data_IF_267503281600
#
_entry.id   IF_267503281600
#
_cell.length_a   1.000
_cell.length_b   1.000
_cell.length_c   1.000
_cell.angle_alpha   90.00
_cell.angle_beta   90.00
_cell.angle_gamma   90.00
#
_symmetry.space_group_name_H-M   'P 1'
#
loop_
_entity.id
_entity.type
_entity.pdbx_description
1 polymer ?
#
# COMPACT_ATOMS: atom_id res chain seq x y z
N UNK A 1 40.67 29.97 17.27
CA UNK A 1 39.53 29.75 18.53
C UNK A 1 39.36 28.56 18.25
N UNK A 2 40.40 27.08 18.96
CA UNK A 2 39.49 26.49 20.01
C UNK A 2 38.53 26.23 20.23
N UNK A 3 37.93 25.15 20.12
CA UNK A 3 38.52 23.67 20.73
C UNK A 3 37.82 22.82 20.06
N UNK A 4 37.79 21.26 20.05
CA UNK A 4 38.87 19.94 20.45
C UNK A 4 38.63 18.87 19.56
N UNK A 5 39.31 18.31 18.59
CA UNK A 5 39.60 17.04 18.74
C UNK A 5 40.25 15.96 19.49
N UNK A 6 39.50 14.81 19.61
CA UNK A 6 40.70 13.83 20.05
C UNK A 6 40.48 13.45 21.73
N UNK A 7 39.31 12.36 22.21
CA UNK A 7 40.49 11.46 22.84
C UNK A 7 39.56 10.14 23.55
N UNK A 8 39.58 9.04 23.10
CA UNK A 8 39.85 8.17 23.46
C UNK A 8 40.02 7.19 25.14
N UNK A 9 38.61 6.54 25.77
CA UNK A 9 39.60 5.06 26.24
C UNK A 9 38.99 4.78 27.88
N UNK A 10 38.78 3.84 27.74
CA UNK A 10 38.70 2.63 29.25
C UNK A 10 37.48 3.09 30.21
N UNK A 11 36.65 1.85 30.98
CA UNK A 11 36.80 0.32 31.16
C UNK A 11 36.58 0.17 32.38
N UNK A 12 35.89 -0.57 32.35
CA UNK A 12 35.44 -1.86 33.94
C UNK A 12 34.68 -1.20 34.68
N UNK A 13 33.33 -2.38 35.33
CA UNK A 13 33.73 -2.64 36.74
C UNK A 13 32.36 -2.09 37.60
N UNK A 14 31.92 -3.33 38.03
CA UNK A 14 30.83 -3.98 39.27
C UNK A 14 29.72 -3.12 39.58
N UNK A 15 29.04 -3.59 40.43
CA UNK A 15 28.89 -4.83 41.50
C UNK A 15 27.33 -4.20 42.09
N UNK A 16 25.96 -5.50 42.01
CA UNK A 16 25.25 -5.83 42.94
C UNK A 16 24.03 -4.85 43.46
N UNK A 17 22.93 -5.64 44.07
CA UNK A 17 22.22 -6.56 44.49
C UNK A 17 20.63 -7.03 44.04
N UNK A 18 20.49 -7.65 44.47
CA UNK A 18 19.17 -8.50 44.18
C UNK A 18 18.26 -7.97 45.41
N UNK A 19 16.62 -8.09 45.16
CA UNK A 19 15.59 -9.07 46.32
C UNK A 19 14.35 -8.63 45.04
N UNK A 20 14.04 -10.10 45.44
CA UNK A 20 12.96 -11.26 45.16
C UNK A 20 11.21 -10.39 45.37
N UNK A 21 10.20 -10.61 44.52
CA UNK A 21 9.70 -11.62 45.23
C UNK A 21 8.35 -11.74 43.81
N UNK A 22 7.70 -12.92 43.46
CA UNK A 22 6.98 -12.94 42.26
C UNK A 22 5.18 -13.08 43.16
N UNK A 23 4.26 -13.23 42.03
CA UNK A 23 3.23 -13.68 41.77
C UNK A 23 2.40 -13.06 42.60
N UNK A 24 0.65 -12.42 42.35
CA UNK A 24 -0.47 -13.16 42.38
C UNK A 24 -1.38 -12.38 41.70
N UNK A 25 -2.47 -13.03 40.84
CA UNK A 25 -4.03 -12.46 40.16
C UNK A 25 -3.83 -12.37 38.94
N UNK A 26 -4.00 -13.49 38.20
CA UNK A 26 -5.40 -13.38 37.37
C UNK A 26 -6.05 -12.67 37.27
N UNK A 27 -6.82 -11.94 36.20
CA UNK A 27 -8.31 -11.59 35.85
C UNK A 27 -8.02 -9.79 36.13
N UNK A 28 -7.72 -8.99 35.25
CA UNK A 28 -8.43 -7.65 34.26
C UNK A 28 -8.68 -7.96 33.12
N UNK A 29 -9.78 -7.78 32.34
CA UNK A 29 -10.25 -7.44 31.15
C UNK A 29 -9.48 -6.52 30.45
N UNK A 30 -9.15 -6.54 29.22
CA UNK A 30 -9.02 -5.66 28.39
C UNK A 30 -8.61 -3.95 28.16
N UNK A 31 -8.44 -3.76 26.90
CA UNK A 31 -7.91 -3.92 26.24
C UNK A 31 -6.31 -3.33 25.44
N UNK A 32 -5.38 -3.57 25.35
CA UNK A 32 -4.25 -3.09 24.88
C UNK A 32 -3.52 -3.81 23.65
N UNK A 33 -3.92 -2.94 22.72
CA UNK A 33 -3.78 -3.15 21.20
C UNK A 33 -2.39 -4.27 21.19
N UNK A 34 -2.02 -5.43 20.08
CA UNK A 34 -1.26 -5.71 19.85
C UNK A 34 -0.11 -4.62 18.90
N UNK A 35 1.30 -4.40 19.53
CA UNK A 35 1.64 -3.97 18.67
C UNK A 35 2.23 -4.81 17.50
N UNK A 36 1.73 -4.19 16.21
CA UNK A 36 2.42 -5.08 14.96
C UNK A 36 3.57 -3.93 14.50
N UNK A 37 4.48 -4.50 14.23
CA UNK A 37 5.64 -3.58 14.15
C UNK A 37 4.97 -3.63 12.29
N UNK A 38 4.98 -2.08 11.78
CA UNK A 38 4.80 -2.59 10.66
C UNK A 38 5.84 -2.30 9.41
N UNK A 39 5.41 -3.40 8.73
CA UNK A 39 6.55 -3.57 7.85
C UNK A 39 5.83 -2.70 6.86
N UNK A 40 6.02 -1.46 6.19
CA UNK A 40 6.27 -0.52 5.38
C UNK A 40 7.42 0.08 4.88
N UNK A 41 7.83 0.57 4.00
CA UNK A 41 9.17 0.56 3.17
C UNK A 41 8.89 -1.16 2.76
N UNK A 42 9.23 -1.13 1.63
CA UNK A 42 9.70 -0.34 0.48
C UNK A 42 8.96 -0.20 -0.86
N UNK A 43 8.76 0.45 -1.80
CA UNK A 43 8.83 0.73 -3.21
C UNK A 43 10.03 1.37 -4.38
N UNK A 44 10.43 0.69 -5.04
CA UNK A 44 11.03 1.60 -6.10
C UNK A 44 12.25 2.94 -5.97
N UNK A 45 13.47 1.47 -6.17
CA UNK A 45 15.03 2.42 -6.74
C UNK A 45 15.42 1.43 -8.09
N UNK A 46 15.20 2.85 -9.21
CA UNK A 46 15.50 2.08 -10.47
C UNK A 46 16.50 1.26 -10.86
N UNK A 47 16.50 0.39 -11.90
CA UNK A 47 16.73 -0.66 -12.84
C UNK A 47 16.92 -0.15 -13.99
N UNK A 48 17.99 0.57 -14.68
CA UNK A 48 17.96 0.34 -16.35
C UNK A 48 18.49 -0.93 -17.18
N UNK A 49 17.98 -1.23 -18.10
CA UNK A 49 18.60 -2.18 -18.84
C UNK A 49 18.81 -1.62 -19.93
N UNK A 50 20.24 -2.14 -20.76
CA UNK A 50 20.40 -1.73 -22.00
C UNK A 50 19.92 -2.25 -23.38
N UNK A 51 19.76 -1.56 -24.25
CA UNK A 51 18.96 -1.49 -25.81
C UNK A 51 20.10 -2.39 -26.35
N UNK A 52 19.18 -3.18 -27.17
CA UNK A 52 19.45 -3.51 -28.72
C UNK A 52 18.28 -3.55 -29.09
N UNK A 53 18.24 -3.45 -30.67
CA UNK A 53 17.73 -3.54 -31.35
C UNK A 53 16.28 -4.25 -31.92
N UNK A 54 15.42 -3.97 -32.62
CA UNK A 54 15.25 -4.12 -34.21
C UNK A 54 13.74 -4.11 -34.32
N UNK A 55 13.40 -2.84 -34.87
CA UNK A 55 12.44 -2.70 -35.99
C UNK A 55 11.00 -4.20 -36.31
N UNK A 56 10.35 -3.56 -35.60
CA UNK A 56 8.61 -4.17 -35.79
C UNK A 56 7.54 -3.02 -35.49
N UNK A 57 6.94 -2.65 -36.49
CA UNK A 57 6.15 -1.76 -36.22
C UNK A 57 4.30 -2.39 -36.17
N UNK A 58 4.43 -3.34 -34.89
CA UNK A 58 3.10 -3.98 -34.66
C UNK A 58 2.42 -2.96 -34.32
N UNK A 59 0.96 -2.33 -35.20
CA UNK A 59 0.06 -1.49 -34.85
C UNK A 59 -1.01 -2.29 -33.12
N UNK A 60 -0.13 -1.70 -32.28
CA UNK A 60 -0.96 -1.66 -30.84
C UNK A 60 -1.97 -0.97 -30.98
N UNK A 61 -3.14 -2.38 -30.96
CA UNK A 61 -4.77 -1.31 -30.63
C UNK A 61 -4.49 -0.47 -29.67
N UNK A 62 -4.52 0.91 -29.65
CA UNK A 62 -4.83 1.87 -28.92
C UNK A 62 -5.85 1.47 -27.39
N UNK A 63 -6.74 1.06 -27.91
CA UNK A 63 -6.97 0.59 -26.52
C UNK A 63 -6.60 -0.91 -25.75
N UNK A 64 -5.49 -1.48 -26.27
CA UNK A 64 -4.34 -2.17 -25.39
C UNK A 64 -3.55 -1.12 -24.52
N UNK A 65 -3.21 -0.15 -24.55
CA UNK A 65 -2.42 0.42 -23.75
C UNK A 65 -2.88 0.87 -22.83
N UNK A 66 -1.83 0.81 -21.57
CA UNK A 66 -2.30 1.34 -20.38
C UNK A 66 -2.48 3.13 -20.81
N UNK A 67 -3.71 3.73 -19.93
CA UNK A 67 -3.97 5.03 -19.73
C UNK A 67 -2.71 5.60 -19.16
N UNK A 68 -2.28 6.79 -19.67
CA UNK A 68 -1.26 7.83 -18.76
C UNK A 68 -2.02 9.23 -18.73
N UNK A 69 -1.74 9.86 -17.49
CA UNK A 69 -2.11 11.66 -17.24
C UNK A 69 -2.23 12.23 -18.23
N UNK A 70 -3.03 13.20 -18.35
CA UNK A 70 -3.30 14.53 -19.38
C UNK A 70 -1.54 14.85 -19.49
N UNK A 71 -0.98 15.58 -20.91
CA UNK A 71 0.65 15.91 -20.66
C UNK A 71 0.89 16.99 -19.96
N UNK A 72 -0.26 18.14 -19.62
CA UNK A 72 -0.20 19.87 -19.57
C UNK A 72 -0.90 19.19 -18.12
N UNK A 73 -1.07 18.06 -17.58
CA UNK A 73 -1.50 17.99 -15.67
C UNK A 73 0.18 17.75 -15.07
N UNK A 74 0.76 17.41 -15.67
CA UNK A 74 2.23 17.45 -14.77
C UNK A 74 3.28 18.64 -15.24
N UNK A 75 2.88 19.31 -16.05
CA UNK A 75 3.94 20.21 -17.02
C UNK A 75 4.76 20.62 -15.58
N UNK A 76 5.90 21.04 -15.55
CA UNK A 76 6.40 22.02 -14.49
C UNK A 76 6.14 23.54 -14.77
N UNK A 77 6.03 23.64 -15.81
CA UNK A 77 5.35 25.29 -16.80
C UNK A 77 3.73 25.54 -15.92
N UNK A 78 3.35 24.66 -15.80
CA UNK A 78 2.27 24.82 -15.26
C UNK A 78 2.06 24.30 -13.21
N UNK A 79 2.92 24.93 -12.85
CA UNK A 79 3.19 24.88 -11.89
C UNK A 79 1.87 25.37 -11.09
N UNK A 80 1.45 24.85 -10.07
CA UNK A 80 0.07 25.33 -9.13
C UNK A 80 0.64 25.17 -7.56
N UNK A 81 0.22 26.12 -6.60
CA UNK A 81 0.17 25.94 -5.29
C UNK A 81 -0.20 24.75 -4.45
N UNK A 82 -1.14 24.29 -5.27
CA UNK A 82 -1.96 23.08 -4.82
C UNK A 82 -2.14 21.88 -5.37
N UNK A 83 -2.04 20.50 -4.89
CA UNK A 83 -2.23 19.50 -5.50
C UNK A 83 -3.19 19.41 -6.72
N UNK A 84 -3.11 19.31 -7.43
CA UNK A 84 -4.47 19.22 -8.74
C UNK A 84 -5.37 17.98 -8.63
N UNK A 85 -6.36 18.00 -8.95
CA UNK A 85 -7.21 16.40 -8.70
C UNK A 85 -8.10 16.50 -9.84
N UNK A 86 -7.74 15.33 -10.91
CA UNK A 86 -8.44 15.52 -12.39
C UNK A 86 -9.33 14.00 -11.99
N UNK A 87 -10.74 13.74 -12.62
CA UNK A 87 -11.09 12.72 -12.94
C UNK A 87 -10.05 12.10 -14.20
N UNK A 88 -10.42 10.51 -13.62
CA UNK A 88 -9.09 9.49 -14.47
C UNK A 88 -10.13 8.16 -15.18
N UNK A 89 -11.25 8.74 -15.86
CA UNK A 89 -12.50 7.97 -16.82
C UNK A 89 -11.37 6.75 -17.24
N UNK A 90 -10.07 7.28 -18.08
CA UNK A 90 -9.68 6.11 -18.94
C UNK A 90 -9.21 5.22 -18.05
N UNK A 91 -8.88 5.70 -16.92
CA UNK A 91 -8.22 4.77 -15.83
C UNK A 91 -9.40 3.35 -15.30
N UNK A 92 -10.59 3.61 -15.13
CA UNK A 92 -11.61 2.69 -14.86
C UNK A 92 -12.13 1.96 -15.71
N UNK A 93 -11.94 3.05 -16.97
CA UNK A 93 -12.09 1.75 -18.58
C UNK A 93 -11.32 0.59 -18.78
N UNK A 94 -9.93 1.18 -18.63
CA UNK A 94 -8.92 0.03 -18.61
C UNK A 94 -8.95 -1.12 -17.95
N UNK A 95 -8.91 -0.68 -16.50
CA UNK A 95 -9.30 -1.10 -15.37
C UNK A 95 -10.41 -2.72 -15.77
N UNK A 96 -11.77 -1.80 -15.59
CA UNK A 96 -12.73 -2.82 -16.52
C UNK A 96 -12.24 -4.06 -17.18
N UNK A 97 -11.91 -3.32 -18.40
CA UNK A 97 -11.41 -4.33 -19.55
C UNK A 97 -10.27 -5.30 -19.24
N UNK A 98 -9.09 -4.71 -18.72
CA UNK A 98 -8.05 -5.51 -18.54
C UNK A 98 -7.61 -6.80 -17.33
N UNK A 99 -8.02 -6.02 -16.39
CA UNK A 99 -8.27 -6.57 -14.76
C UNK A 99 -9.24 -7.17 -14.62
N UNK A 100 -11.04 -6.69 -14.66
CA UNK A 100 -12.13 -6.72 -13.77
C UNK A 100 -12.69 -8.37 -14.66
N UNK A 101 -12.47 -7.60 -16.29
CA UNK A 101 -13.64 -8.33 -16.95
C UNK A 101 -12.62 -10.34 -17.05
N UNK A 102 -13.33 -10.89 -17.50
CA UNK A 102 -13.13 -12.09 -17.26
C UNK A 102 -12.37 -12.70 -18.86
N UNK A 103 -12.70 -11.45 -19.66
CA UNK A 103 -12.10 -11.35 -21.48
C UNK A 103 -10.51 -10.59 -21.77
N UNK A 104 -10.13 -9.98 -19.80
CA UNK A 104 -9.20 -9.19 -20.05
C UNK A 104 -8.04 -9.62 -20.01
N UNK A 105 -6.91 -9.56 -20.84
CA UNK A 105 -5.65 -9.88 -21.24
C UNK A 105 -4.49 -10.26 -19.38
N UNK A 106 -4.87 -9.33 -18.79
CA UNK A 106 -4.83 -9.44 -17.37
C UNK A 106 -5.35 -9.95 -15.98
N UNK A 107 -6.76 -10.45 -16.47
CA UNK A 107 -7.70 -10.44 -15.85
C UNK A 107 -7.48 -11.24 -14.25
N UNK A 108 -7.65 -10.63 -13.21
CA UNK A 108 -7.91 -11.08 -11.59
C UNK A 108 -8.74 -11.45 -10.66
N UNK A 109 -9.23 -12.38 -11.05
CA UNK A 109 -10.30 -13.42 -10.01
C UNK A 109 -10.20 -12.83 -8.92
N UNK A 110 -9.42 -12.23 -8.21
CA UNK A 110 -9.46 -11.78 -6.83
C UNK A 110 -10.26 -11.04 -6.85
N UNK A 111 -10.18 -9.76 -7.76
CA UNK A 111 -11.00 -8.63 -8.31
C UNK A 111 -12.63 -8.86 -8.56
N UNK A 112 -13.05 -10.03 -8.39
CA UNK A 112 -14.31 -10.34 -9.00
C UNK A 112 -15.62 -9.60 -8.29
N UNK A 113 -15.37 -9.31 -6.37
CA UNK A 113 -16.06 -8.16 -6.06
C UNK A 113 -16.28 -6.86 -6.45
N UNK A 114 -15.14 -6.56 -7.40
CA UNK A 114 -15.02 -5.24 -7.78
C UNK A 114 -16.24 -4.91 -8.93
N UNK A 115 -16.33 -5.76 -9.77
CA UNK A 115 -16.88 -5.38 -11.49
C UNK A 115 -18.00 -4.65 -11.35
N UNK A 116 -19.04 -4.52 -10.34
CA UNK A 116 -20.47 -3.44 -9.88
C UNK A 116 -19.79 -2.54 -8.77
N UNK A 117 -18.67 -2.98 -8.43
CA UNK A 117 -18.48 -1.95 -7.44
C UNK A 117 -18.74 -0.25 -7.87
N UNK A 118 -19.40 0.47 -7.00
CA UNK A 118 -18.99 2.01 -7.14
C UNK A 118 -17.67 2.67 -7.29
N UNK A 119 -16.52 2.52 -7.71
CA UNK A 119 -15.54 3.12 -7.48
C UNK A 119 -15.07 4.25 -8.66
N UNK A 120 -14.56 5.23 -8.57
CA UNK A 120 -14.28 5.98 -9.60
C UNK A 120 -12.30 6.52 -9.13
N UNK A 121 -12.17 7.07 -10.19
CA UNK A 121 -10.73 7.01 -10.41
C UNK A 121 -9.97 8.20 -10.98
N UNK A 122 -8.78 9.07 -9.65
CA UNK A 122 -8.13 10.66 -10.38
C UNK A 122 -7.39 10.22 -10.36
N UNK A 123 -7.00 11.43 -11.31
CA UNK A 123 -4.96 11.91 -11.26
C UNK A 123 -5.13 12.99 -10.31
N UNK A 124 -4.36 12.44 -8.92
CA UNK A 124 -3.13 13.81 -8.54
C UNK A 124 -1.93 14.24 -9.61
N UNK A 125 -1.79 15.41 -9.14
CA UNK A 125 -0.39 15.94 -9.65
C UNK A 125 0.63 15.87 -9.51
N UNK A 126 1.15 15.07 -8.43
CA UNK A 126 1.99 14.75 -7.60
C UNK A 126 1.76 13.83 -6.62
N UNK A 127 2.37 13.06 -6.08
CA UNK A 127 2.48 12.50 -4.41
C UNK A 127 2.81 13.09 -3.59
N UNK A 128 2.10 13.01 -2.51
CA UNK A 128 2.34 13.39 -1.01
C UNK A 128 3.16 12.63 -0.06
N UNK A 129 3.79 13.14 0.57
CA UNK A 129 4.51 12.67 1.62
C UNK A 129 3.99 12.52 2.80
N UNK A 130 3.72 11.20 3.36
CA UNK A 130 3.16 10.44 4.55
C UNK A 130 3.91 9.69 5.66
N UNK A 131 4.39 10.04 6.79
CA UNK A 131 5.01 9.64 7.40
C UNK A 131 6.22 9.15 7.02
N UNK A 132 7.35 10.17 6.44
CA UNK A 132 8.63 10.12 5.86
C UNK A 132 8.52 9.35 4.56
N UNK A 133 7.06 8.87 4.07
CA UNK A 133 7.21 8.38 2.55
C UNK A 133 6.07 9.17 1.88
N UNK A 134 6.38 8.88 0.43
CA UNK A 134 5.93 9.35 -0.58
C UNK A 134 4.49 8.23 -0.81
N UNK A 135 3.49 8.32 -0.89
CA UNK A 135 1.82 7.59 -1.49
C UNK A 135 1.95 7.99 -2.94
N UNK A 136 2.01 6.98 -3.55
CA UNK A 136 1.66 6.96 -4.73
C UNK A 136 0.67 6.59 -5.63
N UNK A 137 -0.14 5.74 -5.06
CA UNK A 137 -1.79 5.88 -4.76
C UNK A 137 -2.48 5.84 -3.88
N UNK A 138 -4.16 5.65 -3.74
CA UNK A 138 -4.54 6.22 -2.16
C UNK A 138 -5.94 5.67 -2.78
N UNK A 139 -6.45 4.30 -2.47
CA UNK A 139 -8.03 3.86 -1.69
C UNK A 139 -8.64 4.50 -1.24
N UNK A 140 -9.36 4.78 -0.88
CA UNK A 140 -10.53 5.70 0.17
C UNK A 140 -12.03 5.26 -0.06
N UNK A 141 -13.21 5.22 0.98
CA UNK A 141 -14.27 5.24 1.12
C UNK A 141 -14.28 6.99 1.05
N UNK A 142 -15.61 7.12 0.26
CA UNK A 142 -15.65 8.66 0.70
C UNK A 142 -16.18 8.89 1.62
N UNK A 143 -16.15 9.63 2.68
CA UNK A 143 -17.02 9.92 3.51
C UNK A 143 -16.85 11.38 4.28
N UNK A 144 -17.94 12.05 4.21
CA UNK A 144 -17.79 13.50 3.88
C UNK A 144 -18.05 13.91 5.85
N UNK A 145 -16.94 13.77 6.22
CA UNK A 145 -17.14 14.14 7.52
C UNK A 145 -17.23 15.80 7.96
N UNK A 146 -18.27 16.42 7.34
CA UNK A 146 -18.19 17.87 7.45
C UNK A 146 -19.58 18.12 7.56
N UNK A 147 -19.80 19.33 7.88
CA UNK A 147 -21.33 20.17 8.17
C UNK A 147 -21.35 20.87 7.10
N UNK A 148 -22.41 21.93 7.06
CA UNK A 148 -23.27 22.76 6.75
C UNK A 148 -22.24 23.22 5.35
N UNK A 149 -22.10 24.09 5.25
CA UNK A 149 -20.87 24.45 3.84
C UNK A 149 -19.43 24.04 3.40
N UNK A 150 -19.40 23.43 4.16
CA UNK A 150 -17.83 22.39 4.38
C UNK A 150 -18.48 21.45 3.88
N UNK A 151 -19.34 20.41 4.47
CA UNK A 151 -20.18 19.44 3.03
C UNK A 151 -20.11 20.20 2.29
N UNK A 152 -20.85 21.18 2.02
CA UNK A 152 -21.62 21.38 0.54
C UNK A 152 -20.67 21.88 -0.42
N UNK A 153 -19.67 21.99 0.20
CA UNK A 153 -18.00 22.38 -1.20
C UNK A 153 -17.97 21.21 -1.75
N UNK A 154 -17.53 19.90 -0.31
CA UNK A 154 -17.34 18.62 -1.20
C UNK A 154 -18.44 18.37 -2.03
N UNK A 155 -19.47 18.04 -1.61
CA UNK A 155 -20.46 17.71 -2.37
C UNK A 155 -20.60 17.88 -4.07
N UNK A 156 -20.27 19.40 -3.56
CA UNK A 156 -20.56 20.11 -5.40
C UNK A 156 -19.23 19.92 -5.94
N UNK A 157 -17.54 19.25 -5.52
CA UNK A 157 -16.63 19.05 -6.10
C UNK A 157 -17.12 17.83 -6.76
N UNK A 158 -17.68 16.82 -5.76
CA UNK A 158 -17.66 14.95 -6.16
C UNK A 158 -18.74 15.19 -7.31
N UNK A 159 -19.93 16.13 -7.26
CA UNK A 159 -20.94 15.83 -8.80
C UNK A 159 -20.25 16.76 -9.57
N UNK A 160 -19.40 17.61 -9.50
CA UNK A 160 -19.12 18.21 -10.87
C UNK A 160 -17.57 17.44 -11.20
N UNK A 161 -17.27 16.16 -10.73
CA UNK A 161 -15.96 15.68 -11.20
C UNK A 161 -16.87 14.25 -12.00
N UNK A 162 -18.21 14.00 -11.29
CA UNK A 162 -18.96 12.37 -11.18
C UNK A 162 -19.72 12.47 -11.37
N UNK A 163 -20.61 13.87 -11.68
CA UNK A 163 -22.17 13.93 -11.72
C UNK A 163 -22.91 12.99 -10.50
N UNK A 164 -22.21 13.19 -9.16
CA UNK A 164 -22.61 11.79 -8.17
C UNK A 164 -21.29 11.77 -7.47
N UNK A 165 -21.91 11.25 -5.82
CA UNK A 165 -20.95 11.17 -4.86
C UNK A 165 -20.91 9.23 -5.08
N UNK A 166 -19.54 9.39 -5.56
CA UNK A 166 -19.08 7.79 -5.26
C UNK A 166 -18.74 6.97 -3.97
N UNK A 167 -19.46 5.78 -3.87
CA UNK A 167 -19.02 5.03 -2.75
C UNK A 167 -17.14 4.72 -2.06
N UNK A 168 -16.22 4.70 -3.04
CA UNK A 168 -15.05 4.43 -3.12
C UNK A 168 -14.48 5.55 -4.48
N UNK A 169 -13.32 5.93 -4.32
CA UNK A 169 -12.03 6.51 -4.94
C UNK A 169 -10.89 6.38 -4.79
N UNK A 170 -10.29 6.00 -5.97
CA UNK A 170 -8.93 5.62 -5.96
C UNK A 170 -7.92 6.84 -6.57
N UNK A 171 -6.72 7.29 -5.84
CA UNK A 171 -5.80 8.51 -6.68
C UNK A 171 -4.70 8.40 -7.00
N UNK A 172 -4.31 8.28 -8.07
CA UNK A 172 -2.68 8.05 -8.40
C UNK A 172 -2.16 9.34 -8.66
N UNK A 173 -0.89 9.08 -8.36
CA UNK A 173 0.05 9.70 -8.46
C UNK A 173 0.84 10.52 -10.07
N UNK A 174 0.13 11.12 -10.46
CA UNK A 174 0.20 11.14 -12.10
C UNK A 174 2.00 11.54 -12.14
N UNK A 175 2.61 12.09 -11.77
CA UNK A 175 4.32 12.42 -11.75
C UNK A 175 5.25 10.85 -11.88
N UNK A 176 4.60 10.40 -10.84
CA UNK A 176 5.15 9.12 -11.03
C UNK A 176 4.94 7.83 -12.52
N UNK A 177 3.37 7.39 -12.49
CA UNK A 177 2.65 7.07 -13.42
C UNK A 177 2.59 7.36 -15.12
N UNK A 178 3.57 8.59 -15.06
CA UNK A 178 3.86 9.19 -16.02
C UNK A 178 5.56 8.62 -16.85
N UNK A 179 5.86 8.20 -15.78
CA UNK A 179 7.58 7.52 -15.61
C UNK A 179 7.77 6.41 -15.88
N UNK A 180 6.73 5.53 -14.39
CA UNK A 180 7.07 4.23 -14.26
C UNK A 180 6.37 3.29 -15.44
N UNK A 181 7.36 2.28 -15.45
CA UNK A 181 6.95 1.13 -16.18
C UNK A 181 5.33 0.47 -16.50
N UNK A 182 5.02 -0.08 -17.29
CA UNK A 182 3.96 -0.63 -17.59
C UNK A 182 3.81 -1.50 -16.56
N UNK A 183 4.77 -2.59 -15.92
CA UNK A 183 4.58 -3.23 -14.98
C UNK A 183 4.24 -3.09 -13.72
N UNK A 184 5.24 -1.74 -13.19
CA UNK A 184 4.67 -0.90 -12.21
C UNK A 184 3.66 0.09 -12.02
N UNK A 185 3.10 0.58 -13.00
CA UNK A 185 2.05 0.97 -13.11
C UNK A 185 0.47 -0.34 -13.10
N UNK A 186 1.34 -1.46 -13.13
CA UNK A 186 -0.40 -2.83 -13.43
C UNK A 186 0.12 -3.23 -11.69
N UNK A 187 0.79 -3.18 -11.25
CA UNK A 187 1.64 -3.62 -9.78
C UNK A 187 0.92 -2.30 -8.73
N UNK A 188 1.10 -0.54 -9.13
CA UNK A 188 0.42 0.28 -8.04
C UNK A 188 -1.17 0.14 -8.06
N UNK A 189 -2.19 -0.18 -9.26
CA UNK A 189 -3.36 -0.16 -9.83
C UNK A 189 -3.96 -1.43 -9.16
N UNK A 190 -3.16 -2.74 -8.90
CA UNK A 190 -3.70 -3.88 -8.08
C UNK A 190 -3.80 -3.81 -7.13
N UNK A 191 -2.77 -3.24 -6.14
CA UNK A 191 -2.45 -2.68 -5.83
C UNK A 191 -3.81 -2.02 -4.51
N UNK A 192 -4.18 -0.76 -5.09
CA UNK A 192 -5.05 0.27 -4.63
C UNK A 192 -6.57 -0.71 -4.89
N UNK A 193 -6.38 -1.35 -6.22
CA UNK A 193 -7.77 -2.59 -5.93
C UNK A 193 -8.09 -3.30 -4.16
N UNK A 194 -6.53 -4.49 -4.09
CA UNK A 194 -7.08 -4.93 -2.84
C UNK A 194 -7.31 -4.23 -1.69
N UNK A 195 -7.12 -2.84 -1.85
CA UNK A 195 -7.74 -1.71 -0.91
C UNK A 195 -8.93 -2.30 -0.51
N UNK A 196 -9.74 -2.53 -1.62
CA UNK A 196 -11.19 -3.02 -1.62
C UNK A 196 -11.66 -4.00 -2.07
N UNK A 197 -12.00 -4.66 -0.80
CA UNK A 197 -12.32 -6.04 0.02
C UNK A 197 -13.70 -6.24 -0.12
N UNK A 198 -14.17 -7.48 -0.44
CA UNK A 198 -15.47 -7.79 0.32
C UNK A 198 -15.64 -8.33 1.80
N UNK A 199 -16.59 -7.64 2.99
CA UNK A 199 -16.46 -7.76 4.28
C UNK A 199 -16.53 -9.33 4.14
N UNK A 200 -16.37 -9.88 5.36
CA UNK A 200 -17.10 -11.30 5.48
C UNK A 200 -17.37 -11.16 6.55
N UNK A 201 -18.39 -12.20 7.36
CA UNK A 201 -19.20 -12.52 8.30
C UNK A 201 -18.29 -12.92 9.23
N UNK A 202 -18.91 -13.25 10.89
CA UNK A 202 -18.12 -13.66 11.80
C UNK A 202 -17.43 -15.12 12.01
N UNK A 203 -18.22 -15.63 10.47
CA UNK A 203 -17.57 -17.13 10.10
C UNK A 203 -16.48 -17.16 8.88
N UNK A 204 -16.41 -16.17 8.79
CA UNK A 204 -15.27 -15.76 7.29
C UNK A 204 -15.80 -15.72 5.97
N UNK A 205 -17.52 -15.82 6.14
CA UNK A 205 -18.28 -15.94 4.26
C UNK A 205 -17.94 -14.94 3.80
N UNK A 206 -17.97 -14.88 2.34
CA UNK A 206 -18.21 -13.25 1.94
C UNK A 206 -19.85 -13.03 2.48
N UNK A 207 -19.84 -11.60 2.69
CA UNK A 207 -21.21 -10.71 2.96
C UNK A 207 -21.74 -10.00 1.51
N UNK A 208 -22.66 -10.36 1.48
CA UNK A 208 -23.51 -9.77 0.92
C UNK A 208 -24.71 -8.63 1.56
N UNK A 209 -24.86 -7.74 0.77
CA UNK A 209 -26.41 -7.23 0.90
C UNK A 209 -27.45 -7.73 0.32
N UNK A 210 -28.85 -7.88 1.73
CA UNK A 210 -29.52 -8.84 1.63
C UNK A 210 -30.89 -7.84 0.65
N UNK A 211 -31.05 -6.44 0.43
CA UNK A 211 -31.87 -6.23 -0.18
C UNK A 211 -31.43 -6.02 -1.95
N UNK A 212 -29.91 -5.71 -1.83
CA UNK A 212 -29.16 -4.97 -3.36
C UNK A 212 -28.72 -6.77 -4.39
N UNK A 213 -28.38 -7.65 -3.07
CA UNK A 213 -27.48 -8.71 -3.40
C UNK A 213 -25.99 -8.10 -3.72
N UNK A 214 -25.54 -7.34 -3.77
CA UNK A 214 -24.01 -6.82 -3.89
C UNK A 214 -23.25 -6.94 -3.00
N UNK A 215 -22.28 -7.39 -2.84
CA UNK A 215 -20.96 -7.56 -2.30
C UNK A 215 -20.87 -6.04 -1.07
N UNK A 216 -20.48 -6.56 -0.07
CA UNK A 216 -20.61 -5.56 1.10
C UNK A 216 -19.45 -5.05 1.08
N UNK A 217 -18.67 -4.03 0.98
CA UNK A 217 -17.37 -3.50 0.51
C UNK A 217 -17.01 -3.07 1.61
N UNK A 218 -15.56 -3.11 1.91
CA UNK A 218 -14.98 -2.47 2.84
C UNK A 218 -13.43 -1.62 2.57
N UNK A 219 -12.82 -1.10 3.41
CA UNK A 219 -11.86 -0.61 3.36
C UNK A 219 -10.94 -1.61 3.93
N UNK A 220 -9.73 -2.37 3.26
CA UNK A 220 -8.89 -3.38 4.62
C UNK A 220 -7.34 -2.39 3.95
N UNK A 221 -6.71 -2.10 5.76
CA UNK A 221 -5.42 -1.41 5.59
C UNK A 221 -4.37 -2.29 4.48
N UNK A 222 -2.87 -2.48 4.71
CA UNK A 222 -2.05 -3.27 3.93
C UNK A 222 -2.47 -4.23 4.99
N UNK A 223 -2.47 -5.62 4.15
CA UNK A 223 -2.72 -6.42 4.33
C UNK A 223 -1.79 -7.32 3.37
N UNK A 224 -1.49 -8.76 4.39
CA UNK A 224 -0.84 -9.98 3.28
C UNK A 224 -1.10 -10.35 2.39
N UNK A 225 -2.07 -10.66 2.03
CA UNK A 225 -3.44 -11.01 1.00
C UNK A 225 -3.07 -10.01 -0.22
N UNK A 226 -2.79 -8.38 -0.37
CA UNK A 226 -2.55 -7.71 -1.40
C UNK A 226 -1.44 -7.82 -1.62
N UNK A 227 -0.33 -7.90 -0.38
CA UNK A 227 1.26 -8.22 -0.75
C UNK A 227 1.41 -9.52 -1.40
N UNK A 228 0.65 -10.37 -1.28
CA UNK A 228 1.27 -11.92 -2.30
C UNK A 228 0.19 -11.68 -3.31
N UNK A 229 -1.06 -10.90 -3.61
CA UNK A 229 -1.69 -10.52 -4.59
C UNK A 229 -0.50 -9.97 -5.74
N UNK A 230 0.27 -9.00 -5.38
CA UNK A 230 1.11 -8.24 -6.15
C UNK A 230 2.61 -9.28 -6.44
N UNK A 231 3.07 -9.41 -5.60
CA UNK A 231 4.19 -9.86 -5.80
C UNK A 231 3.79 -11.11 -6.62
N UNK A 232 2.77 -11.89 -6.24
CA UNK A 232 2.74 -13.25 -7.36
C UNK A 232 2.59 -12.65 -8.85
N UNK A 233 1.57 -11.68 -8.93
CA UNK A 233 1.39 -11.10 -10.31
C UNK A 233 2.48 -10.34 -11.00
N UNK A 234 3.51 -9.71 -10.54
CA UNK A 234 4.30 -8.73 -10.76
C UNK A 234 5.59 -8.88 -10.56
N UNK A 235 5.51 -9.83 -9.32
CA UNK A 235 7.44 -10.05 -8.50
C UNK A 235 7.78 -9.33 -7.62
N UNK A 236 8.45 -10.22 -6.88
CA UNK A 236 8.94 -8.89 -5.65
C UNK A 236 9.41 -7.71 -6.14
N UNK A 237 9.28 -6.47 -5.18
CA UNK A 237 9.85 -5.22 -5.23
C UNK A 237 11.21 -5.46 -4.59
N UNK A 238 12.25 -4.73 -5.27
CA UNK A 238 13.95 -4.55 -4.63
C UNK A 238 13.80 -4.86 -3.25
N UNK A 239 12.86 -4.62 -2.64
CA UNK A 239 13.13 -4.78 -0.75
C UNK A 239 12.31 -5.73 -0.31
N UNK A 240 11.41 -6.07 -1.24
CA UNK A 240 10.44 -7.57 -1.00
C UNK A 240 11.31 -8.65 -1.07
N UNK A 241 12.31 -7.98 -1.89
CA UNK A 241 13.13 -9.12 -2.54
C UNK A 241 14.47 -9.24 -1.61
N UNK A 242 15.00 -7.92 -0.52
CA UNK A 242 15.92 -7.72 0.46
C UNK A 242 14.88 -8.67 1.78
N UNK A 243 13.90 -8.82 2.16
CA UNK A 243 13.10 -9.00 2.75
C UNK A 243 13.15 -10.55 2.71
N UNK A 244 12.81 -10.78 1.60
CA UNK A 244 12.91 -12.86 1.05
C UNK A 244 14.68 -12.94 1.62
N UNK A 245 15.51 -12.28 1.18
CA UNK A 245 16.72 -13.08 1.06
C UNK A 245 17.12 -12.46 2.09
N UNK A 246 16.67 -11.95 3.31
CA UNK A 246 16.62 -11.82 4.69
C UNK A 246 15.86 -13.13 5.39
N UNK A 247 15.24 -13.24 5.20
CA UNK A 247 14.33 -14.41 5.47
C UNK A 247 14.85 -15.90 5.02
N UNK A 248 15.44 -15.62 3.98
CA UNK A 248 16.13 -17.02 3.47
C UNK A 248 17.79 -17.54 4.23
N UNK A 249 18.36 -16.01 4.84
CA UNK A 249 19.57 -16.16 4.89
C UNK A 249 18.99 -16.88 6.76
N UNK A 250 20.25 -17.49 7.21
CA UNK A 250 20.32 -18.00 8.77
C UNK A 250 19.92 -16.39 9.62
N UNK A 251 19.17 -16.87 10.36
CA UNK A 251 18.98 -16.05 11.55
C UNK A 251 20.73 -15.38 12.43
N UNK A 252 20.60 -14.40 12.81
CA UNK A 252 21.62 -14.03 12.53
C UNK A 252 21.89 -13.75 14.45
N UNK A 253 20.69 -13.73 15.28
CA UNK A 253 20.66 -14.01 16.31
C UNK A 253 20.14 -15.76 16.48
N UNK A 254 21.30 -16.62 16.80
CA UNK A 254 21.24 -18.31 17.28
C UNK A 254 19.76 -18.12 18.78
N UNK A 255 19.12 -19.58 18.80
CA UNK A 255 18.57 -19.51 19.62
C UNK A 255 18.90 -20.14 21.09
N UNK A 256 20.08 -20.20 20.54
CA UNK A 256 21.06 -20.57 22.09
C UNK A 256 21.39 -19.23 23.13
N UNK A 257 22.02 -17.69 21.94
CA UNK A 257 22.10 -16.98 22.45
C UNK A 257 21.04 -16.31 22.82
N UNK A 258 19.82 -15.99 22.58
CA UNK A 258 18.84 -15.62 23.05
C UNK A 258 18.40 -16.44 23.97
N UNK A 259 18.67 -17.76 24.32
CA UNK A 259 18.43 -19.04 25.72
C UNK A 259 19.22 -18.26 26.75
N UNK A 260 20.51 -17.93 26.21
CA UNK A 260 21.80 -17.22 27.30
C UNK A 260 21.26 -15.98 28.08
N UNK A 261 20.93 -15.32 27.24
CA UNK A 261 20.30 -13.91 27.10
C UNK A 261 19.26 -13.79 28.37
N UNK A 262 18.41 -14.45 28.41
CA UNK A 262 16.92 -14.58 28.85
C UNK A 262 16.86 -15.00 30.37
N UNK A 263 17.85 -15.91 30.70
CA UNK A 263 18.19 -16.39 31.91
C UNK A 263 17.07 -17.45 32.11
N UNK A 264 15.50 -17.26 32.29
CA UNK A 264 14.71 -18.08 32.44
C UNK A 264 14.85 -19.90 31.00
N UNK A 265 15.09 -19.10 30.20
CA UNK A 265 15.13 -20.33 28.70
C UNK A 265 15.71 -21.15 29.06
N UNK A 266 17.12 -20.90 29.69
CA UNK A 266 17.99 -21.84 30.23
C UNK A 266 17.34 -22.98 31.44
N UNK A 267 16.50 -22.98 32.14
CA UNK A 267 15.81 -23.39 33.16
C UNK A 267 15.14 -24.47 32.79
N UNK A 268 14.59 -24.45 31.24
CA UNK A 268 13.66 -25.30 30.55
C UNK A 268 14.24 -26.45 29.72
N UNK A 269 15.62 -26.46 29.80
CA UNK A 269 16.61 -27.16 29.01
C UNK A 269 17.25 -28.16 29.72
N UNK A 270 17.45 -28.10 30.75
CA UNK A 270 17.71 -28.61 31.66
C UNK A 270 17.08 -29.78 32.72
#
# INVERSE_FOLDING_TARGET
MKEYLLRYSKVLLNTHRSVRWFQLLTRMMFPCKPRCLSVIHIFFTTIHPPNLWRNGVEMQNDDERRPYPPVNFIDSDNWQPFTRLIPANEVHEWISRQILSDTGRIHNPDHKHLIDADICFMWASDSFAKKGRYVLGQAEQVMLRAGGWQKARMEQQMYEWFGRIPKFIITLAADYCSQCSDLEFCALVEHELYHIAQATDDFGAPKFNKETGQPVLTLRGHDVEEFTGVVRRYGASKEVQELVDAANAPAEVAHIDIARSCGTCMLKLA
#
